data_IF_221216471144
#
_entry.id   IF_221216471144
#
_cell.length_a   1.000
_cell.length_b   1.000
_cell.length_c   1.000
_cell.angle_alpha   90.00
_cell.angle_beta   90.00
_cell.angle_gamma   90.00
#
_symmetry.space_group_name_H-M   'P 1'
#
loop_
_entity.id
_entity.type
_entity.pdbx_description
1 polymer ?
#
# COMPACT_ATOMS: atom_id res chain seq x y z
N UNK A 1 -7.61 15.37 -17.10
CA UNK A 1 -7.19 14.08 -17.27
C UNK A 1 -6.21 13.90 -18.35
N UNK A 2 -6.42 14.18 -19.66
CA UNK A 2 -5.27 14.14 -20.23
C UNK A 2 -3.90 14.24 -19.84
N UNK A 3 -3.54 15.62 -19.29
CA UNK A 3 -2.13 15.94 -18.90
C UNK A 3 -1.67 15.05 -17.63
N UNK A 4 -2.79 13.79 -16.95
CA UNK A 4 -2.13 12.72 -15.84
C UNK A 4 -2.28 12.20 -16.47
N UNK A 5 -2.86 11.55 -17.34
CA UNK A 5 -2.15 10.37 -18.38
C UNK A 5 -1.15 10.61 -19.27
N UNK A 6 -0.99 11.40 -19.98
CA UNK A 6 0.58 12.03 -20.45
C UNK A 6 1.70 12.14 -19.84
N UNK A 7 1.50 12.41 -18.15
CA UNK A 7 2.29 12.46 -17.04
C UNK A 7 2.73 11.47 -16.36
N UNK A 8 1.98 10.35 -16.62
CA UNK A 8 1.74 9.11 -16.29
C UNK A 8 3.67 8.41 -15.99
N UNK A 9 4.32 8.46 -17.33
CA UNK A 9 5.71 7.95 -17.43
C UNK A 9 6.49 8.14 -16.58
N UNK A 10 6.51 9.77 -16.29
CA UNK A 10 7.07 10.58 -15.31
C UNK A 10 6.78 10.11 -14.32
N UNK A 11 5.46 10.12 -14.16
CA UNK A 11 5.29 9.61 -12.57
C UNK A 11 5.63 8.21 -12.02
N UNK A 12 5.70 7.20 -12.78
CA UNK A 12 5.98 6.12 -12.67
C UNK A 12 7.43 6.04 -12.92
N UNK A 13 8.07 6.47 -13.41
CA UNK A 13 9.17 6.91 -13.62
C UNK A 13 10.52 7.48 -12.24
N UNK A 14 9.65 8.51 -11.89
CA UNK A 14 9.84 8.85 -10.65
C UNK A 14 9.94 7.80 -9.14
N UNK A 15 8.20 7.44 -9.18
CA UNK A 15 8.64 6.20 -8.19
C UNK A 15 9.24 5.15 -8.01
N UNK A 16 9.61 4.74 -9.34
CA UNK A 16 10.54 3.17 -10.03
C UNK A 16 12.01 4.17 -9.28
N UNK A 17 12.66 4.99 -9.77
CA UNK A 17 13.74 5.72 -9.38
C UNK A 17 13.57 6.11 -7.30
N UNK A 18 12.66 6.06 -7.18
CA UNK A 18 12.84 6.26 -5.41
C UNK A 18 12.69 5.32 -4.45
N UNK A 19 12.21 4.26 -5.52
CA UNK A 19 12.30 2.70 -5.14
C UNK A 19 13.99 2.23 -5.45
N UNK A 20 14.65 2.22 -6.02
CA UNK A 20 16.14 2.08 -6.42
C UNK A 20 16.85 2.68 -5.87
N UNK A 21 16.90 4.14 -5.21
CA UNK A 21 17.27 5.30 -4.32
C UNK A 21 17.26 4.36 -2.73
N UNK A 22 15.99 3.77 -2.34
CA UNK A 22 15.68 3.00 -0.88
C UNK A 22 16.57 2.13 -1.50
N UNK A 23 16.95 1.48 -2.21
CA UNK A 23 17.36 -0.23 -2.30
C UNK A 23 18.60 0.22 -2.49
N UNK A 24 19.47 0.91 -3.05
CA UNK A 24 21.01 1.17 -3.25
C UNK A 24 21.38 1.62 -1.56
N UNK A 25 20.66 1.39 -0.67
CA UNK A 25 20.68 2.16 1.24
C UNK A 25 20.78 3.96 1.10
N UNK A 26 20.12 4.48 0.70
CA UNK A 26 20.02 5.40 0.78
C UNK A 26 18.95 6.20 0.67
N UNK A 27 17.82 5.70 1.99
CA UNK A 27 16.88 6.19 2.14
C UNK A 27 16.47 7.77 2.49
N UNK A 28 17.47 8.14 2.96
CA UNK A 28 17.03 9.51 2.98
C UNK A 28 17.48 10.45 2.27
N UNK A 29 17.96 10.17 0.60
CA UNK A 29 17.78 10.56 -0.30
C UNK A 29 16.64 10.27 -0.88
N UNK A 30 15.90 9.42 -0.90
CA UNK A 30 14.32 8.94 -1.32
C UNK A 30 13.50 9.64 -0.52
N UNK A 31 13.78 9.88 0.95
CA UNK A 31 12.92 10.98 1.44
C UNK A 31 12.99 12.47 1.16
N UNK A 32 14.43 12.45 1.01
CA UNK A 32 14.29 14.35 0.45
C UNK A 32 13.64 14.36 -0.85
N UNK A 33 13.38 13.20 -2.03
CA UNK A 33 13.29 13.41 -3.16
C UNK A 33 11.60 13.84 -3.03
N UNK A 34 10.71 13.07 -2.48
CA UNK A 34 9.78 12.88 -1.48
C UNK A 34 9.23 14.17 -1.28
N UNK A 35 9.80 14.47 -0.14
CA UNK A 35 9.66 16.17 0.63
C UNK A 35 9.64 17.35 -0.30
N UNK A 36 10.81 17.08 -1.07
CA UNK A 36 10.63 17.68 -2.43
C UNK A 36 9.72 18.04 -3.21
N UNK A 37 9.51 17.11 -3.91
CA UNK A 37 8.18 16.92 -4.73
C UNK A 37 7.50 17.59 -3.84
N UNK A 38 6.59 17.41 -2.70
CA UNK A 38 5.64 17.47 -1.95
C UNK A 38 5.79 19.01 -2.05
N UNK A 39 6.65 19.71 -1.16
CA UNK A 39 6.52 21.58 -1.35
C UNK A 39 6.41 22.14 -2.71
N UNK A 40 7.56 21.22 -3.82
CA UNK A 40 7.44 22.00 -5.15
C UNK A 40 5.97 22.13 -5.90
N UNK A 41 5.05 20.72 -5.46
CA UNK A 41 3.77 20.65 -6.03
C UNK A 41 2.66 22.00 -5.10
N UNK A 42 3.05 21.85 -3.76
CA UNK A 42 2.32 23.07 -3.23
C UNK A 42 2.22 24.53 -3.90
N UNK A 43 3.79 24.91 -3.49
CA UNK A 43 4.11 25.91 -4.60
C UNK A 43 3.52 26.38 -6.15
N UNK A 44 3.64 25.48 -6.82
CA UNK A 44 3.68 24.96 -7.96
C UNK A 44 2.11 25.15 -8.10
N UNK A 45 1.31 24.68 -7.42
CA UNK A 45 -0.21 24.84 -7.44
C UNK A 45 -0.88 26.16 -7.25
N UNK A 46 -0.29 27.22 -6.18
CA UNK A 46 -0.32 28.25 -5.50
C UNK A 46 -0.20 28.92 -6.94
N UNK A 47 0.51 28.87 -7.91
CA UNK A 47 1.37 29.45 -9.05
C UNK A 47 -0.04 29.38 -10.22
N UNK A 48 -0.16 27.64 -10.22
CA UNK A 48 -1.25 27.62 -11.26
C UNK A 48 -2.34 27.93 -10.89
N UNK A 49 -3.07 27.38 -9.93
CA UNK A 49 -4.33 27.65 -9.52
C UNK A 49 -4.57 29.10 -9.19
N UNK A 50 -4.02 29.48 -8.23
CA UNK A 50 -4.40 30.92 -7.96
C UNK A 50 -3.96 32.08 -8.65
N UNK A 51 -2.00 32.11 -8.94
CA UNK A 51 -2.08 33.60 -9.71
C UNK A 51 -2.50 33.47 -11.86
N UNK A 52 -2.34 32.00 -11.86
CA UNK A 52 -2.51 31.81 -13.26
C UNK A 52 -4.00 31.32 -13.81
N UNK A 53 -4.62 30.91 -12.70
CA UNK A 53 -5.69 30.86 -12.96
C UNK A 53 -6.98 29.35 -13.42
N UNK A 54 -5.79 28.45 -13.67
CA UNK A 54 -5.68 27.39 -14.71
C UNK A 54 -6.69 26.21 -14.12
N UNK A 55 -7.01 26.27 -12.73
CA UNK A 55 -7.57 25.56 -11.87
C UNK A 55 -7.77 24.15 -11.84
N UNK A 56 -8.37 23.29 -12.07
CA UNK A 56 -7.70 21.81 -12.46
C UNK A 56 -6.99 21.61 -13.41
N UNK A 57 -6.69 21.56 -14.24
CA UNK A 57 -5.80 21.66 -15.19
C UNK A 57 -4.52 22.21 -14.97
N UNK A 58 -4.05 23.30 -14.18
CA UNK A 58 -3.09 23.78 -13.40
C UNK A 58 -2.39 22.89 -12.39
N UNK A 59 -3.33 22.06 -11.51
CA UNK A 59 -3.29 21.14 -10.37
C UNK A 59 -2.68 20.22 -10.97
N UNK A 60 -3.16 19.44 -12.42
CA UNK A 60 -2.63 18.49 -12.85
C UNK A 60 -1.06 18.70 -13.31
N UNK A 61 -1.09 20.04 -14.29
CA UNK A 61 0.38 20.40 -14.51
C UNK A 61 1.23 20.66 -13.30
N UNK A 62 0.93 21.11 -12.28
CA UNK A 62 1.70 20.97 -10.82
C UNK A 62 2.51 19.82 -10.53
N UNK A 63 1.30 18.68 -10.61
CA UNK A 63 1.81 17.36 -9.98
C UNK A 63 2.67 16.83 -10.91
N UNK A 64 2.60 16.61 -12.07
CA UNK A 64 3.66 16.23 -13.04
C UNK A 64 5.04 16.77 -13.16
N UNK A 65 4.64 18.47 -13.26
CA UNK A 65 5.82 18.97 -13.26
C UNK A 65 6.79 19.28 -11.82
N UNK A 66 6.11 18.89 -10.65
CA UNK A 66 6.76 18.70 -9.07
C UNK A 66 7.84 17.55 -9.25
N UNK A 67 7.10 16.32 -10.04
CA UNK A 67 7.28 14.73 -10.21
C UNK A 67 8.78 14.98 -11.27
N UNK A 68 8.88 15.98 -12.58
CA UNK A 68 9.51 15.79 -13.18
C UNK A 68 10.96 16.04 -12.78
N UNK A 69 10.72 17.22 -11.68
CA UNK A 69 11.91 18.02 -11.38
C UNK A 69 12.62 17.15 -10.13
N UNK A 70 11.73 16.12 -9.27
CA UNK A 70 12.37 15.42 -8.40
C UNK A 70 13.16 14.42 -9.39
N UNK A 71 12.11 13.98 -10.45
CA UNK A 71 13.08 12.72 -11.17
C UNK A 71 14.85 13.42 -11.82
N UNK A 72 14.49 14.70 -11.99
CA UNK A 72 15.82 15.25 -12.62
C UNK A 72 17.04 15.26 -11.52
N UNK A 73 16.62 15.39 -10.15
CA UNK A 73 16.98 15.21 -9.44
C UNK A 73 17.96 14.04 -8.45
N UNK A 74 16.70 13.07 -8.64
CA UNK A 74 17.44 11.33 -8.61
C UNK A 74 17.93 11.31 -10.07
N UNK A 75 17.90 11.22 -10.87
CA UNK A 75 18.54 10.63 -12.12
C UNK A 75 20.20 11.36 -11.69
N UNK A 76 20.39 13.02 -11.38
CA UNK A 76 21.93 13.49 -10.94
C UNK A 76 22.19 12.35 -9.72
N UNK A 77 21.93 12.21 -8.68
CA UNK A 77 21.96 11.07 -7.85
C UNK A 77 22.61 10.14 -8.41
N UNK A 78 21.76 9.22 -9.27
CA UNK A 78 22.36 8.24 -9.85
C UNK A 78 23.61 8.08 -11.00
N UNK A 79 23.73 9.22 -11.69
CA UNK A 79 25.00 9.50 -12.77
C UNK A 79 25.97 9.58 -11.57
N UNK A 80 26.10 9.91 -10.18
CA UNK A 80 27.40 9.97 -9.70
C UNK A 80 28.02 8.65 -10.02
N UNK A 81 29.35 8.64 -9.82
CA UNK A 81 30.62 7.52 -10.49
C UNK A 81 31.25 7.09 -9.54
N UNK A 82 31.06 7.80 -7.91
CA UNK A 82 31.11 7.55 -6.94
C UNK A 82 30.72 6.54 -6.34
N UNK A 83 29.45 6.41 -6.59
CA UNK A 83 28.20 5.53 -6.62
C UNK A 83 28.32 3.79 -6.28
N UNK A 84 28.18 2.89 -5.61
CA UNK A 84 28.03 1.89 -5.61
C UNK A 84 26.77 1.15 -6.77
N UNK A 85 25.66 2.13 -7.06
CA UNK A 85 24.56 2.25 -7.84
C UNK A 85 24.87 3.20 -9.12
N UNK A 86 25.34 3.21 -9.97
CA UNK A 86 25.21 4.35 -10.74
C UNK A 86 25.06 3.95 -12.69
N UNK A 87 24.55 4.61 -13.14
CA UNK A 87 24.22 4.65 -14.29
C UNK A 87 25.36 4.41 -15.47
N UNK A 88 25.94 3.29 -16.09
CA UNK A 88 26.68 3.20 -16.98
C UNK A 88 26.26 3.06 -17.89
N UNK A 89 26.88 3.45 -19.31
CA UNK A 89 27.03 3.30 -20.54
C UNK A 89 26.84 1.90 -20.88
N UNK A 90 25.62 1.81 -21.84
CA UNK A 90 25.32 0.25 -22.20
C UNK A 90 23.95 -0.62 -21.32
N UNK A 91 23.46 0.72 -20.94
CA UNK A 91 22.10 -0.17 -19.48
C UNK A 91 21.33 0.10 -20.70
N UNK A 92 21.22 0.52 -21.65
CA UNK A 92 20.05 0.42 -22.79
C UNK A 92 19.67 -1.02 -23.63
N UNK A 93 21.03 -1.89 -23.46
CA UNK A 93 20.36 -3.40 -23.84
C UNK A 93 19.48 -3.78 -22.79
N UNK A 94 18.56 -3.82 -23.02
CA UNK A 94 17.41 -5.06 -22.42
C UNK A 94 18.23 -6.57 -22.69
N UNK A 95 17.99 -7.13 -21.53
CA UNK A 95 18.72 -8.67 -21.56
C UNK A 95 17.26 -9.05 -21.16
N UNK A 96 16.74 -10.34 -22.11
CA UNK A 96 15.56 -11.07 -21.60
C UNK A 96 15.22 -11.14 -20.44
N UNK A 97 15.99 -11.85 -20.10
CA UNK A 97 15.88 -12.51 -18.67
C UNK A 97 15.82 -11.58 -17.43
N UNK A 98 16.18 -10.62 -17.52
CA UNK A 98 16.35 -9.45 -16.31
C UNK A 98 14.76 -8.56 -16.66
N UNK A 99 14.24 -8.74 -17.96
CA UNK A 99 13.51 -7.82 -18.38
C UNK A 99 12.03 -9.25 -18.23
N UNK A 100 12.31 -10.33 -17.82
CA UNK A 100 11.53 -11.48 -17.53
C UNK A 100 11.49 -11.36 -16.16
N UNK A 101 12.12 -11.11 -15.21
CA UNK A 101 12.00 -11.16 -14.01
C UNK A 101 11.59 -9.96 -13.22
N UNK A 102 12.06 -9.00 -13.86
CA UNK A 102 11.34 -7.32 -13.23
C UNK A 102 9.93 -7.69 -13.60
N UNK A 103 9.12 -7.93 -14.80
CA UNK A 103 7.63 -8.40 -15.05
C UNK A 103 7.08 -9.47 -14.12
N UNK A 104 7.65 -10.23 -13.78
CA UNK A 104 7.21 -11.37 -13.05
C UNK A 104 6.91 -10.46 -11.29
N UNK A 105 8.14 -10.04 -11.08
CA UNK A 105 8.01 -9.32 -9.91
C UNK A 105 6.77 -8.57 -9.35
N UNK A 106 6.73 -7.55 -10.49
CA UNK A 106 5.79 -6.82 -11.17
C UNK A 106 4.30 -7.16 -11.68
N UNK A 107 4.23 -8.21 -11.83
CA UNK A 107 2.35 -8.92 -11.93
C UNK A 107 1.74 -9.03 -10.58
N UNK A 108 2.92 -8.98 -9.76
CA UNK A 108 1.81 -8.88 -8.42
C UNK A 108 1.56 -8.00 -7.95
N UNK A 109 2.22 -6.71 -7.88
CA UNK A 109 1.18 -5.62 -8.01
C UNK A 109 0.27 -4.88 -8.44
N UNK A 110 0.75 -5.22 -9.81
CA UNK A 110 -0.54 -4.63 -10.80
C UNK A 110 -1.68 -6.01 -10.91
N UNK A 111 -1.93 -7.26 -10.48
CA UNK A 111 -2.37 -7.91 -10.22
C UNK A 111 -3.95 -7.22 -8.96
N UNK A 112 -3.27 -6.88 -7.62
CA UNK A 112 -3.56 -6.28 -6.43
C UNK A 112 -4.17 -5.33 -6.89
N UNK A 113 -3.68 -4.46 -7.96
CA UNK A 113 -4.49 -2.87 -8.42
C UNK A 113 -5.82 -3.17 -9.29
N UNK A 114 -5.72 -4.30 -10.19
CA UNK A 114 -6.61 -4.45 -10.35
C UNK A 114 -7.59 -5.23 -9.84
N UNK A 115 -7.46 -6.32 -9.14
CA UNK A 115 -8.43 -6.72 -8.20
C UNK A 115 -9.30 -5.84 -7.21
N UNK A 116 -8.11 -4.37 -6.88
CA UNK A 116 -8.67 -3.56 -5.84
C UNK A 116 -10.02 -3.01 -6.60
N UNK A 117 -9.44 -2.51 -8.11
CA UNK A 117 -10.51 -1.47 -9.25
C UNK A 117 -11.73 -2.43 -9.11
N UNK A 118 -11.75 -3.61 -9.22
CA UNK A 118 -12.79 -4.51 -9.37
C UNK A 118 -13.77 -4.53 -7.52
N UNK A 119 -13.21 -4.65 -6.44
CA UNK A 119 -13.71 -4.28 -5.47
C UNK A 119 -14.37 -3.65 -5.44
N UNK A 120 -13.54 -2.39 -5.69
CA UNK A 120 -14.45 -0.50 -5.65
C UNK A 120 -15.77 -0.43 -6.89
N UNK A 121 -15.73 -1.31 -7.71
CA UNK A 121 -16.67 -1.21 -8.56
C UNK A 121 -17.87 -1.59 -8.02
N UNK A 122 -17.92 -3.44 -7.45
CA UNK A 122 -18.70 -4.23 -6.47
C UNK A 122 -19.08 -3.51 -5.01
N UNK A 123 -18.08 -2.47 -4.55
CA UNK A 123 -18.80 -2.13 -3.48
C UNK A 123 -19.85 -0.92 -4.01
N UNK A 124 -19.10 -0.38 -4.68
CA UNK A 124 -20.34 1.31 -5.27
C UNK A 124 -21.12 -0.12 -5.58
N UNK A 125 -21.43 -0.75 -6.44
CA UNK A 125 -23.20 -0.74 -6.88
C UNK A 125 -23.82 -1.50 -5.64
N UNK A 126 -23.06 -2.25 -4.83
CA UNK A 126 -23.54 -2.90 -3.40
C UNK A 126 -24.39 -1.77 -2.50
N UNK A 127 -23.27 -0.84 -2.32
CA UNK A 127 -23.70 0.17 -1.34
C UNK A 127 -24.84 1.35 -1.83
N UNK A 128 -24.89 1.29 -3.67
CA UNK A 128 -26.32 2.01 -4.10
C UNK A 128 -27.23 1.51 -4.02
N UNK A 129 -27.12 0.14 -4.22
CA UNK A 129 -28.68 -0.84 -4.08
C UNK A 129 -28.92 -1.33 -2.43
N UNK A 130 -28.30 -1.42 -1.79
CA UNK A 130 -28.98 -1.70 -0.81
C UNK A 130 -29.21 0.27 0.43
N UNK A 131 -28.07 1.06 0.00
CA UNK A 131 -28.56 2.00 1.13
C UNK A 131 -28.03 3.60 0.44
N UNK A 132 -28.50 3.47 -0.68
CA UNK A 132 -28.33 4.88 -2.02
C UNK A 132 -27.32 5.19 -1.97
N UNK A 133 -27.11 6.93 -2.16
CA UNK A 133 -25.88 7.89 -2.24
C UNK A 133 -25.62 8.27 -1.15
N UNK A 134 -25.99 8.24 0.03
CA UNK A 134 -26.05 8.54 1.51
C UNK A 134 -24.93 7.54 1.94
N UNK A 135 -25.36 6.22 1.46
CA UNK A 135 -24.61 5.28 2.30
C UNK A 135 -22.87 5.22 1.41
N UNK A 136 -22.64 5.73 0.15
CA UNK A 136 -21.87 5.81 -0.59
C UNK A 136 -21.10 6.74 -0.31
N UNK A 137 -21.82 7.90 0.75
CA UNK A 137 -20.70 8.80 0.82
C UNK A 137 -20.40 8.57 2.22
N UNK A 138 -21.66 7.85 3.58
CA UNK A 138 -21.03 7.36 4.48
C UNK A 138 -19.73 6.56 4.44
N UNK A 139 -19.84 5.51 3.34
CA UNK A 139 -18.25 5.14 3.38
C UNK A 139 -17.42 5.70 2.63
N UNK A 140 -17.49 6.16 1.36
CA UNK A 140 -16.23 7.60 1.07
C UNK A 140 -15.35 7.86 2.72
N UNK A 141 -16.11 8.60 3.52
CA UNK A 141 -15.82 8.74 5.04
C UNK A 141 -14.74 7.68 5.37
N UNK A 142 -15.44 7.02 5.95
CA UNK A 142 -15.04 5.40 6.78
C UNK A 142 -14.04 5.11 5.71
N UNK A 143 -13.56 5.01 4.26
CA UNK A 143 -12.02 4.26 3.59
C UNK A 143 -11.19 5.80 3.77
N UNK A 144 -11.38 7.26 3.82
CA UNK A 144 -10.57 7.71 3.53
C UNK A 144 -10.16 8.07 5.00
N UNK A 145 -10.89 7.96 6.36
CA UNK A 145 -10.25 7.89 7.65
C UNK A 145 -9.44 6.36 7.58
N UNK A 146 -9.96 5.27 7.19
CA UNK A 146 -9.12 4.30 7.25
C UNK A 146 -7.57 4.31 6.59
N UNK A 147 -7.79 5.49 5.32
CA UNK A 147 -6.45 5.48 4.38
C UNK A 147 -5.53 5.77 5.10
N UNK A 148 -5.65 6.70 6.44
CA UNK A 148 -4.43 7.43 6.96
C UNK A 148 -4.26 6.48 7.19
N UNK A 149 -4.16 5.72 8.47
CA UNK A 149 -3.46 4.42 9.14
C UNK A 149 -2.93 3.92 8.35
N UNK A 150 -3.78 3.31 7.51
CA UNK A 150 -3.00 2.17 5.98
C UNK A 150 -2.03 3.00 5.18
N UNK A 151 -1.59 4.64 4.83
CA UNK A 151 -0.42 5.06 4.81
C UNK A 151 0.68 5.06 5.49
N UNK A 152 0.17 5.50 6.82
CA UNK A 152 1.58 4.74 7.73
C UNK A 152 1.86 3.61 7.69
N UNK A 153 1.20 2.41 7.60
CA UNK A 153 1.58 1.25 7.32
C UNK A 153 2.61 0.72 6.27
N UNK A 154 2.07 1.53 4.88
CA UNK A 154 3.02 1.18 3.67
C UNK A 154 4.19 2.03 3.84
N UNK A 155 4.22 2.97 4.43
CA UNK A 155 5.34 4.01 5.25
C UNK A 155 6.26 2.79 5.75
N UNK A 156 5.92 2.05 6.82
CA UNK A 156 6.48 1.20 7.81
C UNK A 156 7.33 0.26 6.53
N UNK A 157 6.81 -0.91 5.82
CA UNK A 157 6.29 -1.75 4.54
C UNK A 157 8.00 -1.66 4.01
N UNK A 158 7.58 0.24 3.29
CA UNK A 158 8.61 0.31 2.73
C UNK A 158 9.81 0.73 2.90
N UNK A 159 10.00 0.92 4.42
CA UNK A 159 11.33 0.96 5.35
C UNK A 159 11.46 -0.54 5.38
N UNK A 160 10.86 -1.17 5.50
CA UNK A 160 11.20 -3.25 5.70
C UNK A 160 11.50 -3.42 3.99
N UNK A 161 11.30 -2.79 3.34
CA UNK A 161 11.63 -3.73 1.98
C UNK A 161 13.39 -3.79 2.19
N UNK A 162 13.58 -3.01 1.63
CA UNK A 162 15.55 -3.27 1.80
C UNK A 162 15.76 -4.17 2.89
N UNK A 163 15.97 -3.59 3.86
CA UNK A 163 15.98 -4.53 4.90
C UNK A 163 15.62 -5.91 4.99
N UNK A 164 14.84 -6.29 5.02
CA UNK A 164 14.68 -7.37 4.78
C UNK A 164 14.86 -8.26 3.41
N UNK A 165 15.06 -7.88 2.01
CA UNK A 165 15.56 -8.09 0.77
C UNK A 165 17.25 -8.14 0.87
N UNK A 166 17.17 -7.41 1.65
CA UNK A 166 19.03 -7.92 1.87
C UNK A 166 19.44 -9.23 2.94
N UNK A 167 18.90 -8.66 4.15
CA UNK A 167 18.87 -10.07 5.53
C UNK A 167 18.94 -11.18 4.90
N UNK A 168 17.60 -11.63 3.68
CA UNK A 168 17.49 -12.77 2.73
C UNK A 168 18.27 -13.29 1.92
N UNK A 169 18.87 -12.38 1.14
CA UNK A 169 19.96 -12.54 0.05
C UNK A 169 21.24 -13.04 0.86
N UNK A 170 21.51 -12.35 2.20
CA UNK A 170 22.91 -12.67 2.70
C UNK A 170 22.52 -13.80 3.88
N UNK A 171 21.42 -14.44 3.88
CA UNK A 171 20.80 -15.61 4.89
C UNK A 171 21.05 -15.35 5.77
N UNK A 172 21.14 -13.56 6.34
CA UNK A 172 20.89 -13.82 8.09
C UNK A 172 19.21 -14.12 8.39
N UNK A 173 19.14 -14.66 8.86
CA UNK A 173 17.82 -15.71 8.90
C UNK A 173 17.50 -14.62 10.64
N UNK A 174 18.13 -14.73 11.64
CA UNK A 174 18.11 -13.99 13.05
C UNK A 174 17.59 -12.42 12.99
N UNK A 175 17.95 -11.59 11.66
CA UNK A 175 17.96 -10.32 11.50
C UNK A 175 17.11 -10.33 10.71
N UNK A 176 16.29 -10.94 9.85
CA UNK A 176 15.48 -11.07 8.86
C UNK A 176 14.46 -10.84 9.63
N UNK A 177 14.45 -12.18 10.63
CA UNK A 177 13.22 -12.33 11.40
C UNK A 177 12.93 -11.35 12.74
N UNK A 178 14.25 -10.52 13.09
CA UNK A 178 13.92 -9.41 13.73
C UNK A 178 12.87 -7.89 13.07
N UNK A 179 13.62 -8.18 12.00
CA UNK A 179 12.99 -6.79 11.30
C UNK A 179 11.56 -7.23 11.42
N UNK A 180 10.96 -8.18 10.58
CA UNK A 180 10.08 -8.53 10.38
C UNK A 180 8.83 -8.39 11.84
N UNK A 181 9.30 -8.86 12.79
CA UNK A 181 8.44 -9.01 13.88
C UNK A 181 8.38 -7.37 14.77
N UNK A 182 9.57 -6.43 14.52
CA UNK A 182 9.18 -5.20 14.76
C UNK A 182 8.32 -4.69 13.77
N UNK A 183 8.17 -4.44 12.92
CA UNK A 183 7.78 -4.22 11.43
C UNK A 183 6.02 -4.48 11.94
N UNK A 184 5.84 -5.98 11.99
CA UNK A 184 4.31 -6.53 12.63
C UNK A 184 4.29 -5.74 13.90
N UNK A 185 5.13 -5.81 14.91
CA UNK A 185 4.56 -5.29 15.98
C UNK A 185 3.86 -3.07 16.22
N UNK A 186 4.78 -2.69 15.24
CA UNK A 186 4.49 -1.42 14.72
C UNK A 186 3.86 -1.14 14.30
N UNK A 187 3.07 -2.00 12.93
CA UNK A 187 1.63 -1.75 11.81
C UNK A 187 0.46 -1.78 12.97
N UNK A 188 0.49 -3.17 13.65
CA UNK A 188 -0.18 -3.56 14.29
C UNK A 188 -0.81 -2.48 15.40
N UNK A 189 0.27 -1.76 16.33
CA UNK A 189 0.26 -0.64 16.97
C UNK A 189 -0.40 0.68 16.24
N UNK A 190 -0.33 1.11 15.29
CA UNK A 190 -0.59 1.98 14.46
C UNK A 190 -2.22 1.32 14.22
N UNK A 191 -2.59 0.30 13.47
CA UNK A 191 -3.76 -0.32 13.68
C UNK A 191 -4.73 -0.18 14.89
N UNK A 192 -3.83 -0.35 15.74
CA UNK A 192 -4.70 -1.00 17.17
C UNK A 192 -5.45 0.53 17.33
N UNK A 193 -4.48 1.68 17.33
CA UNK A 193 -4.92 3.07 17.53
C UNK A 193 -5.60 3.55 16.46
N UNK A 194 -5.87 3.33 15.21
CA UNK A 194 -6.81 3.66 14.35
C UNK A 194 -8.25 3.34 14.86
N UNK A 195 -7.90 1.96 15.24
CA UNK A 195 -8.96 1.39 15.95
C UNK A 195 -9.74 2.01 16.81
N UNK A 196 -8.90 2.31 18.02
CA UNK A 196 -9.01 3.01 19.06
C UNK A 196 -9.82 4.38 18.67
N UNK A 197 -9.34 5.02 17.51
CA UNK A 197 -10.22 6.48 17.42
C UNK A 197 -11.01 6.41 16.61
N UNK A 198 -11.49 5.09 15.79
CA UNK A 198 -12.77 4.97 15.02
C UNK A 198 -13.80 4.31 16.18
N UNK A 199 -13.25 3.84 17.40
CA UNK A 199 -14.58 3.55 18.25
C UNK A 199 -14.56 4.45 19.28
N UNK A 200 -13.59 4.70 19.78
CA UNK A 200 -13.84 6.27 20.70
C UNK A 200 -14.06 7.25 20.63
N UNK A 201 -13.90 8.29 19.54
CA UNK A 201 -14.30 8.87 18.91
C UNK A 201 -14.43 8.99 16.95
N UNK A 202 -15.65 8.79 16.94
CA UNK A 202 -16.05 8.30 15.17
C UNK A 202 -16.69 9.45 14.78
N UNK A 203 -17.51 10.10 15.78
CA UNK A 203 -18.19 11.46 15.99
C UNK A 203 -16.74 12.46 15.15
N UNK A 204 -16.28 12.76 16.09
CA UNK A 204 -15.44 13.97 15.25
C UNK A 204 -14.42 13.28 13.89
N UNK A 205 -14.14 12.22 13.76
CA UNK A 205 -13.59 11.74 12.61
C UNK A 205 -14.39 12.09 11.23
N UNK A 206 -15.92 11.75 11.41
CA UNK A 206 -16.68 11.97 10.69
C UNK A 206 -17.28 13.36 10.40
N UNK A 207 -16.90 14.33 11.19
CA UNK A 207 -17.60 15.26 11.20
C UNK A 207 -16.35 16.55 10.62
N UNK A 208 -15.03 15.78 10.50
CA UNK A 208 -13.63 16.39 10.03
C UNK A 208 -14.44 16.42 8.01
N UNK A 209 -14.98 15.62 7.55
CA UNK A 209 -15.63 15.63 6.45
C UNK A 209 -16.70 16.03 6.08
N UNK A 210 -17.46 16.22 6.83
CA UNK A 210 -18.84 16.40 6.49
C UNK A 210 -19.29 17.05 7.81
N UNK A 211 -20.46 18.32 7.39
CA UNK A 211 -21.15 18.88 8.28
C UNK A 211 -22.85 18.63 8.27
N UNK A 212 -23.28 17.92 7.88
CA UNK A 212 -24.63 17.19 7.33
C UNK A 212 -24.78 15.79 8.52
N UNK A 213 -25.70 16.14 9.38
CA UNK A 213 -26.50 15.18 10.84
C UNK A 213 -26.21 14.08 10.01
N UNK A 214 -27.27 13.61 9.06
CA UNK A 214 -27.61 12.31 8.60
C UNK A 214 -26.50 11.39 7.84
N UNK A 215 -25.73 11.96 7.17
CA UNK A 215 -24.72 11.91 6.73
C UNK A 215 -23.38 10.84 7.78
N UNK A 216 -23.74 12.29 8.69
CA UNK A 216 -22.35 11.64 10.24
C UNK A 216 -23.18 10.49 10.25
N UNK A 217 -24.67 10.21 11.26
CA UNK A 217 -24.61 9.41 11.47
C UNK A 217 -24.71 8.08 11.10
N UNK A 218 -24.87 8.32 9.53
CA UNK A 218 -24.39 6.58 8.75
C UNK A 218 -22.76 6.78 8.62
N UNK A 219 -22.08 7.58 8.61
CA UNK A 219 -20.66 7.68 8.50
C UNK A 219 -19.63 7.17 9.95
N UNK A 220 -20.53 7.44 11.31
CA UNK A 220 -20.10 6.97 12.40
C UNK A 220 -20.30 5.15 12.47
N UNK A 221 -21.92 4.93 12.16
CA UNK A 221 -21.80 3.03 11.58
C UNK A 221 -20.41 2.61 10.32
N UNK A 222 -20.48 3.05 9.57
CA UNK A 222 -19.53 2.38 8.47
C UNK A 222 -18.10 2.75 9.11
N UNK A 223 -17.64 3.76 9.39
CA UNK A 223 -16.35 4.08 10.44
C UNK A 223 -16.09 2.43 11.06
N UNK A 224 -16.84 2.67 12.44
CA UNK A 224 -17.04 1.74 13.31
C UNK A 224 -17.01 0.16 12.80
N UNK A 225 -17.48 -0.23 12.01
CA UNK A 225 -18.15 -1.52 11.23
C UNK A 225 -16.96 -2.14 10.29
N UNK A 226 -16.26 -1.17 9.17
CA UNK A 226 -15.29 -0.84 8.74
C UNK A 226 -13.55 -1.13 9.48
N UNK A 227 -13.47 -0.12 10.12
CA UNK A 227 -12.71 -0.64 11.32
C UNK A 227 -12.02 -1.48 11.93
N UNK A 228 -13.53 -2.00 12.30
CA UNK A 228 -13.30 -3.15 13.36
C UNK A 228 -12.36 -4.18 13.54
N UNK A 229 -11.63 -5.05 12.10
CA UNK A 229 -10.77 -5.72 12.16
C UNK A 229 -9.09 -5.04 12.30
N UNK A 230 -9.16 -3.80 11.93
CA UNK A 230 -8.45 -2.93 12.01
C UNK A 230 -6.48 -3.67 12.31
N UNK A 231 -6.83 -4.18 13.96
CA UNK A 231 -5.89 -4.80 14.72
C UNK A 231 -5.26 -5.64 13.85
N UNK A 232 -5.85 -6.78 13.00
CA UNK A 232 -5.18 -8.03 12.36
C UNK A 232 -5.07 -7.32 11.08
N UNK A 233 -5.30 -5.64 10.15
CA UNK A 233 -5.30 -5.89 8.91
C UNK A 233 -3.39 -5.62 8.82
N UNK A 234 -3.34 -4.56 9.89
CA UNK A 234 -1.55 -4.35 9.99
C UNK A 234 -0.96 -5.55 9.79
N UNK A 235 -0.84 -6.86 10.39
CA UNK A 235 -0.36 -8.18 10.70
C UNK A 235 -0.68 -7.96 8.69
N UNK A 236 -1.91 -8.43 8.17
CA UNK A 236 -1.79 -9.13 7.26
C UNK A 236 -1.12 -8.54 6.41
N UNK A 237 -0.96 -7.32 6.04
CA UNK A 237 -0.37 -5.97 4.87
C UNK A 237 1.19 -6.29 5.41
N UNK A 238 1.48 -6.05 6.51
CA UNK A 238 3.19 -6.53 6.76
C UNK A 238 3.58 -8.06 6.03
N UNK A 239 2.51 -9.13 6.03
CA UNK A 239 3.26 -10.74 5.99
C UNK A 239 2.91 -10.94 4.37
N UNK A 240 1.96 -10.05 4.09
CA UNK A 240 1.87 -10.26 2.53
C UNK A 240 3.29 -9.70 1.54
N UNK A 241 3.65 -7.95 2.32
CA UNK A 241 4.76 -7.20 2.08
C UNK A 241 6.19 -7.93 1.78
N UNK A 242 6.31 -9.03 3.48
CA UNK A 242 7.74 -9.39 3.57
C UNK A 242 7.79 -10.41 2.46
N UNK A 243 6.52 -11.54 1.82
CA UNK A 243 6.71 -12.15 0.92
C UNK A 243 6.78 -11.57 -0.16
N UNK A 244 6.67 -10.67 -0.74
CA UNK A 244 6.92 -9.67 -2.03
C UNK A 244 8.43 -9.31 -1.79
N UNK A 245 9.19 -8.98 -0.81
CA UNK A 245 10.29 -8.91 -0.65
C UNK A 245 11.24 -9.63 -0.52
N UNK A 246 11.08 -10.89 0.38
CA UNK A 246 12.10 -12.06 -0.57
C UNK A 246 11.79 -12.98 -1.45
N UNK A 247 11.20 -12.28 -2.40
CA UNK A 247 10.76 -13.04 -3.60
C UNK A 247 10.27 -13.87 -4.00
N UNK A 248 9.28 -14.40 -2.46
CA UNK A 248 8.12 -15.42 -2.80
C UNK A 248 7.01 -15.02 -3.28
N UNK A 249 6.94 -14.45 -4.84
CA UNK A 249 5.81 -13.94 -5.58
C UNK A 249 4.52 -14.52 -5.56
N UNK A 250 4.60 -15.66 -5.50
CA UNK A 250 3.44 -16.57 -5.81
C UNK A 250 2.66 -16.35 -4.50
N UNK A 251 3.75 -16.49 -3.06
CA UNK A 251 2.69 -16.16 -1.77
C UNK A 251 1.87 -14.85 -1.41
N UNK A 252 2.55 -13.99 -1.99
CA UNK A 252 2.22 -12.60 -2.09
C UNK A 252 0.85 -12.75 -2.90
N UNK A 253 0.85 -12.76 -4.00
CA UNK A 253 0.06 -13.04 -4.78
C UNK A 253 -1.25 -13.50 -4.27
N UNK A 254 -1.36 -14.84 -3.55
CA UNK A 254 -2.02 -15.97 -3.42
C UNK A 254 -2.95 -14.89 -2.30
N UNK A 255 -2.17 -14.70 -1.04
CA UNK A 255 -2.26 -13.54 -0.08
C UNK A 255 -3.28 -12.37 -0.78
N UNK A 256 -2.95 -11.65 -1.09
CA UNK A 256 -3.31 -10.38 -1.82
C UNK A 256 -5.07 -10.97 -2.67
N UNK A 257 -4.53 -11.72 -3.59
CA UNK A 257 -6.18 -12.31 -3.90
C UNK A 257 -7.16 -13.19 -3.48
N UNK A 258 -6.83 -13.70 -2.69
CA UNK A 258 -7.47 -14.42 -1.68
C UNK A 258 -8.25 -13.48 -0.93
N UNK A 259 -7.82 -12.49 -0.19
CA UNK A 259 -8.30 -11.48 0.62
C UNK A 259 -9.46 -10.84 -0.41
N UNK A 260 -9.05 -9.90 -1.47
CA UNK A 260 -10.00 -9.24 -2.68
C UNK A 260 -11.25 -9.99 -2.88
N UNK A 261 -10.26 -11.56 -3.85
CA UNK A 261 -11.61 -12.16 -4.92
C UNK A 261 -12.19 -13.51 -4.30
N UNK A 262 -11.48 -13.88 -3.42
CA UNK A 262 -12.01 -15.55 -2.82
C UNK A 262 -13.02 -14.78 -1.37
N UNK A 263 -12.61 -13.89 -0.79
CA UNK A 263 -13.22 -13.91 0.88
C UNK A 263 -14.12 -12.60 0.24
N UNK A 264 -13.39 -11.60 -0.22
CA UNK A 264 -14.64 -10.06 -0.12
C UNK A 264 -15.81 -10.36 -1.34
N UNK A 265 -15.19 -10.64 -2.57
CA UNK A 265 -16.29 -10.22 -3.81
C UNK A 265 -17.47 -11.58 -3.07
N UNK A 266 -17.09 -12.96 -2.53
CA UNK A 266 -18.45 -13.60 -2.35
C UNK A 266 -19.01 -12.93 -0.93
N UNK A 267 -18.33 -12.31 -0.37
CA UNK A 267 -19.39 -12.00 1.31
C UNK A 267 -19.96 -10.36 1.01
N UNK A 268 -19.44 -9.83 0.08
CA UNK A 268 -20.56 -8.92 -0.94
C UNK A 268 -21.39 -9.12 -1.72
N UNK A 269 -21.64 -10.68 -1.83
CA UNK A 269 -22.73 -10.59 -2.42
C UNK A 269 -23.79 -11.48 -1.98
N UNK A 270 -23.54 -12.18 -0.51
CA UNK A 270 -23.90 -13.41 0.01
C UNK A 270 -24.45 -12.26 1.42
N UNK A 271 -23.89 -11.61 2.29
CA UNK A 271 -23.94 -10.79 3.01
C UNK A 271 -24.84 -9.72 3.46
N UNK A 272 -24.69 -9.22 2.17
CA UNK A 272 -26.20 -8.01 1.95
C UNK A 272 -27.06 -8.66 1.86
N UNK A 273 -27.74 -9.81 1.21
CA UNK A 273 -28.94 -10.39 0.90
C UNK A 273 -29.32 -10.82 2.29
N UNK A 274 -28.74 -11.21 3.46
CA UNK A 274 -29.23 -11.31 5.11
C UNK A 274 -29.20 -9.98 5.48
N UNK A 275 -28.41 -8.91 5.46
CA UNK A 275 -28.17 -7.63 6.59
C UNK A 275 -28.48 -6.67 5.83
N UNK A 276 -28.73 -6.82 4.47
CA UNK A 276 -29.40 -5.53 4.05
C UNK A 276 -27.65 -4.49 4.07
N UNK A 277 -27.91 -3.30 4.26
CA UNK A 277 -26.73 -2.19 4.21
C UNK A 277 -25.59 -2.61 4.88
N UNK A 278 -25.88 -3.15 6.25
CA UNK A 278 -25.19 -3.57 7.56
C UNK A 278 -24.61 -4.62 6.76
N UNK A 279 -24.83 -5.81 6.14
CA UNK A 279 -24.14 -7.05 5.22
C UNK A 279 -23.13 -6.24 4.03
N UNK A 280 -23.28 -5.45 3.60
CA UNK A 280 -22.10 -4.65 2.74
C UNK A 280 -20.94 -4.14 3.68
N UNK A 281 -21.30 -3.21 4.75
CA UNK A 281 -20.30 -2.68 5.77
C UNK A 281 -19.44 -4.06 6.25
N UNK A 282 -20.19 -4.80 6.84
CA UNK A 282 -19.51 -6.16 7.48
C UNK A 282 -18.86 -7.05 6.65
N UNK A 283 -18.90 -7.15 5.21
CA UNK A 283 -18.08 -7.94 4.28
C UNK A 283 -16.44 -7.45 4.18
N UNK A 284 -16.43 -6.04 4.46
CA UNK A 284 -14.60 -6.03 4.61
C UNK A 284 -14.10 -6.54 5.54
N UNK A 285 -14.62 -6.35 7.08
CA UNK A 285 -13.86 -7.06 8.42
C UNK A 285 -13.96 -8.40 8.57
N UNK A 286 -15.00 -9.16 7.70
CA UNK A 286 -14.98 -10.31 7.69
C UNK A 286 -14.05 -10.88 6.48
N UNK A 287 -14.25 -10.16 5.81
CA UNK A 287 -13.14 -10.80 4.70
C UNK A 287 -11.45 -10.52 5.22
N UNK A 288 -11.08 -9.18 5.66
CA UNK A 288 -9.98 -9.20 6.56
C UNK A 288 -9.81 -10.07 7.72
N UNK A 289 -10.63 -10.35 8.53
CA UNK A 289 -9.92 -12.03 9.75
C UNK A 289 -9.93 -12.93 8.58
N UNK A 290 -10.70 -13.23 7.88
CA UNK A 290 -10.37 -14.88 6.83
C UNK A 290 -9.04 -14.40 6.32
N UNK A 291 -8.80 -13.41 5.77
CA UNK A 291 -7.11 -13.45 5.20
C UNK A 291 -6.18 -13.36 6.34
N UNK A 292 -6.72 -12.67 7.12
CA UNK A 292 -5.90 -12.50 8.36
C UNK A 292 -5.38 -13.89 8.46
N UNK A 293 -5.71 -14.83 8.87
CA UNK A 293 -6.03 -16.19 9.52
C UNK A 293 -5.19 -16.75 8.47
N UNK A 294 -5.72 -16.98 6.97
CA UNK A 294 -4.83 -17.79 6.23
C UNK A 294 -3.10 -16.71 5.92
N UNK A 295 -3.21 -15.96 5.92
CA UNK A 295 -1.89 -15.12 6.59
C UNK A 295 -1.01 -15.86 7.65
N UNK A 296 -1.56 -15.74 8.67
CA UNK A 296 -1.21 -16.24 9.98
C UNK A 296 -0.53 -18.13 9.50
N UNK A 297 -1.07 -18.67 9.09
CA UNK A 297 -0.95 -20.18 8.78
C UNK A 297 0.28 -20.21 7.91
N UNK A 298 0.29 -19.21 6.82
CA UNK A 298 1.44 -19.66 5.97
C UNK A 298 2.21 -18.93 6.23
N UNK A 299 2.17 -17.69 7.41
CA UNK A 299 3.80 -17.11 8.06
C UNK A 299 4.25 -18.67 8.64
N UNK A 300 3.50 -19.11 9.98
CA UNK A 300 3.61 -20.07 10.82
C UNK A 300 4.12 -21.30 10.17
N UNK A 301 4.14 -21.74 9.16
CA UNK A 301 4.33 -22.81 8.18
C UNK A 301 6.05 -22.62 7.74
N UNK A 302 5.89 -21.49 7.25
CA UNK A 302 6.95 -21.04 6.15
C UNK A 302 8.09 -20.78 7.68
N UNK A 303 7.87 -19.84 8.51
CA UNK A 303 8.72 -19.74 10.25
C UNK A 303 9.15 -21.22 10.36
N UNK A 304 8.57 -21.99 10.30
CA UNK A 304 9.04 -23.88 10.67
C UNK A 304 9.82 -24.03 9.94
N UNK A 305 9.84 -23.97 8.67
CA UNK A 305 11.05 -24.08 7.58
C UNK A 305 11.75 -23.49 7.12
N UNK A 306 11.78 -22.13 7.61
CA UNK A 306 13.35 -21.52 7.68
C UNK A 306 14.15 -21.77 8.95
N UNK A 307 13.07 -22.28 9.82
CA UNK A 307 14.16 -23.19 11.39
C UNK A 307 14.92 -24.02 10.87
N UNK A 308 14.26 -24.66 10.26
CA UNK A 308 14.39 -26.29 10.07
C UNK A 308 16.38 -26.29 9.23
N UNK A 309 15.75 -25.13 8.01
CA UNK A 309 16.82 -25.47 6.84
C UNK A 309 18.30 -24.77 7.95
N UNK A 310 17.83 -23.77 8.87
CA UNK A 310 19.29 -23.05 9.56
C UNK A 310 19.64 -23.88 10.17
N UNK A 311 18.81 -25.24 11.13
CA UNK A 311 19.62 -26.03 11.77
C UNK A 311 20.38 -26.96 11.50
N UNK A 312 20.08 -27.18 10.06
CA UNK A 312 20.87 -28.50 9.23
C UNK A 312 21.54 -28.13 8.45
N UNK A 313 21.68 -26.36 8.05
CA UNK A 313 22.63 -25.78 7.53
C UNK A 313 23.78 -25.81 8.42
N UNK A 314 23.81 -25.40 9.85
CA UNK A 314 24.19 -25.41 10.95
C UNK A 314 25.20 -26.87 11.00
N UNK A 315 24.71 -27.58 11.33
CA UNK A 315 25.32 -29.29 11.01
C UNK A 315 26.11 -29.63 9.82
N UNK A 316 25.95 -29.23 8.74
CA UNK A 316 26.95 -29.52 7.77
C UNK A 316 28.18 -29.02 7.87
N UNK A 317 27.96 -27.88 8.78
CA UNK A 317 29.42 -27.11 8.71
C UNK A 317 30.05 -27.24 9.72
N UNK A 318 29.73 -28.01 10.90
CA UNK A 318 30.32 -28.80 12.39
C UNK A 318 30.69 -29.92 11.96
#
# INVERSE_FOLDING_TARGET
MEVILAGNVISHMYFGMNAVLRAASKPRQAMMATIFTVLMNIVLDFIFIRLWGWGIRGAAFATVLSQALALCWQMKQLTNKDEILHLKRGIYRLKRHLVENIISIGISPFLMNVCACIVVIFMNNQLVRYGGDMAVGAFGIAYSVAMIFVMFVIGLDQGMQPIAGYNYGSQQTDRLMRVLKLTIFAATGIMVTGWLIAHLAPYYCARMFTKDPELIRQAIKAIQINMMMYPVVGFQMVVTNFFQCIGKVKISIFLSLSRQLLFLIPLLVILPHFFNLNGVWTSLPSSDFLASLVAAIIMVTYMRRLKQQSVNNQNLNS
#
